data_IF_301513164063
#
_entry.id   IF_301513164063
#
_cell.length_a   1.000
_cell.length_b   1.000
_cell.length_c   1.000
_cell.angle_alpha   90.00
_cell.angle_beta   90.00
_cell.angle_gamma   90.00
#
_symmetry.space_group_name_H-M   'P 1'
#
loop_
_entity.id
_entity.type
_entity.pdbx_description
1 polymer ?
#
# COMPACT_ATOMS: atom_id res chain seq x y z
N UNK A 1 67.91 32.26 -33.59
CA UNK A 1 68.03 32.72 -32.14
C UNK A 1 66.65 32.32 -31.77
N UNK A 2 67.15 30.63 -30.59
CA UNK A 2 65.76 30.36 -30.17
C UNK A 2 65.68 31.26 -28.80
N UNK A 3 64.40 31.22 -28.13
CA UNK A 3 63.78 29.96 -28.18
C UNK A 3 62.36 30.86 -26.58
N UNK A 4 61.30 30.54 -26.93
CA UNK A 4 60.22 29.57 -25.92
C UNK A 4 58.85 29.92 -25.68
N UNK A 5 57.92 29.09 -25.88
CA UNK A 5 56.73 28.98 -25.85
C UNK A 5 56.00 28.48 -23.74
N UNK A 6 55.59 28.60 -23.44
CA UNK A 6 54.45 27.95 -23.25
C UNK A 6 53.19 27.94 -22.93
N UNK A 7 52.36 26.64 -23.27
CA UNK A 7 51.08 26.86 -23.24
C UNK A 7 49.95 27.51 -22.44
N UNK A 8 48.69 27.76 -22.90
CA UNK A 8 47.83 27.05 -22.23
C UNK A 8 46.63 27.72 -22.60
N UNK A 9 45.89 26.69 -24.39
CA UNK A 9 44.45 26.33 -23.55
C UNK A 9 43.53 26.80 -24.25
N UNK A 10 42.75 26.31 -25.07
CA UNK A 10 41.50 25.32 -25.68
C UNK A 10 41.06 25.75 -24.19
N UNK A 11 39.35 25.61 -24.90
CA UNK A 11 38.34 25.98 -25.85
C UNK A 11 37.26 26.27 -25.75
N UNK A 12 36.34 26.53 -26.36
CA UNK A 12 34.77 26.75 -26.65
C UNK A 12 34.34 25.36 -26.00
N UNK A 13 33.14 25.51 -25.04
CA UNK A 13 31.99 24.52 -24.71
C UNK A 13 30.99 24.82 -24.12
N UNK A 14 30.17 25.18 -24.94
CA UNK A 14 28.54 25.39 -24.55
C UNK A 14 28.01 24.13 -23.30
N UNK A 15 27.79 24.91 -22.30
CA UNK A 15 26.56 24.53 -20.99
C UNK A 15 25.78 24.02 -21.78
N UNK A 16 25.63 23.02 -22.78
CA UNK A 16 24.36 22.31 -23.14
C UNK A 16 24.18 20.72 -22.14
N UNK A 17 23.80 21.23 -20.81
CA UNK A 17 23.53 20.32 -20.16
C UNK A 17 21.95 19.93 -20.07
N UNK A 18 21.49 20.02 -20.95
CA UNK A 18 20.23 18.79 -21.43
C UNK A 18 20.23 18.15 -20.24
N UNK A 19 19.47 17.54 -19.33
CA UNK A 19 19.47 16.64 -18.18
C UNK A 19 19.15 15.38 -19.86
N UNK A 20 20.27 14.71 -19.25
CA UNK A 20 20.47 13.15 -19.88
C UNK A 20 19.37 12.30 -18.91
N UNK A 21 18.48 12.17 -18.94
CA UNK A 21 17.93 11.22 -18.22
C UNK A 21 18.04 9.75 -18.35
N UNK A 22 18.87 9.61 -17.27
CA UNK A 22 19.72 8.34 -16.96
C UNK A 22 18.43 7.35 -17.68
N UNK A 23 18.79 6.41 -19.06
CA UNK A 23 18.52 5.26 -19.45
C UNK A 23 17.90 4.94 -18.01
N UNK A 24 16.54 3.99 -17.39
CA UNK A 24 16.68 3.51 -16.73
C UNK A 24 16.43 2.21 -17.13
N UNK A 25 17.43 1.42 -16.54
CA UNK A 25 17.74 0.16 -16.95
C UNK A 25 16.55 -0.38 -15.82
N UNK A 26 15.67 -1.30 -16.86
CA UNK A 26 14.26 -1.97 -16.55
C UNK A 26 14.33 -3.00 -14.92
N UNK A 27 13.65 -2.21 -14.35
CA UNK A 27 13.46 -2.63 -12.65
C UNK A 27 13.89 -3.76 -12.86
N UNK A 28 14.99 -4.30 -11.81
CA UNK A 28 15.30 -5.79 -11.68
C UNK A 28 14.24 -6.45 -10.91
N UNK A 29 13.80 -7.48 -11.81
CA UNK A 29 12.07 -7.71 -11.76
C UNK A 29 12.04 -9.11 -10.55
N UNK A 30 13.39 -9.73 -10.52
CA UNK A 30 13.36 -10.80 -9.06
C UNK A 30 13.24 -9.48 -8.16
N UNK A 31 13.63 -8.71 -7.97
CA UNK A 31 13.88 -7.56 -6.40
C UNK A 31 12.38 -7.09 -6.87
N UNK A 32 11.76 -7.14 -7.76
CA UNK A 32 9.97 -6.09 -7.65
C UNK A 32 9.10 -7.60 -7.21
N UNK A 33 9.35 -8.78 -7.79
CA UNK A 33 8.77 -9.53 -7.20
C UNK A 33 8.78 -10.05 -5.85
N UNK A 34 10.09 -10.02 -5.10
CA UNK A 34 10.26 -10.13 -3.73
C UNK A 34 9.57 -8.87 -2.98
N UNK A 35 9.77 -7.55 -2.98
CA UNK A 35 8.70 -6.70 -2.79
C UNK A 35 7.64 -6.80 -2.83
N UNK A 36 7.33 -7.54 -3.66
CA UNK A 36 5.49 -7.47 -3.80
C UNK A 36 5.50 -8.84 -2.34
N UNK A 37 5.81 -10.09 -2.60
CA UNK A 37 5.71 -11.21 -1.67
C UNK A 37 6.08 -10.23 -0.31
N UNK A 38 6.94 -9.66 -0.13
CA UNK A 38 7.30 -8.90 1.44
C UNK A 38 5.72 -8.24 1.71
N UNK A 39 5.37 -7.15 0.65
CA UNK A 39 3.88 -6.95 1.35
C UNK A 39 3.14 -7.85 1.22
N UNK A 40 2.61 -8.44 0.95
CA UNK A 40 1.63 -9.66 0.92
C UNK A 40 1.63 -10.24 2.90
N UNK A 41 3.16 -10.62 2.84
CA UNK A 41 3.22 -11.54 3.99
C UNK A 41 2.85 -9.99 5.66
N UNK A 42 3.52 -9.23 4.79
CA UNK A 42 3.18 -8.11 6.13
C UNK A 42 2.09 -8.17 6.31
N UNK A 43 0.57 -8.01 5.44
CA UNK A 43 -0.58 -7.80 5.47
C UNK A 43 -1.60 -9.01 6.30
N UNK A 44 -0.04 -10.45 5.60
CA UNK A 44 -1.00 -11.54 6.16
C UNK A 44 -0.64 -10.97 7.51
N UNK A 45 0.81 -10.77 8.18
CA UNK A 45 0.80 -10.74 9.30
C UNK A 45 0.04 -10.17 10.09
N UNK A 46 -0.26 -8.62 9.32
CA UNK A 46 -0.62 -7.61 10.06
C UNK A 46 -3.07 -8.32 10.48
N UNK A 47 -2.91 -9.32 9.85
CA UNK A 47 -4.10 -9.85 10.04
C UNK A 47 -4.37 -10.77 11.09
N UNK A 48 -3.14 -11.48 11.18
CA UNK A 48 -3.23 -12.79 12.13
C UNK A 48 -2.66 -11.99 13.70
N UNK A 49 -1.96 -10.67 13.39
CA UNK A 49 -2.38 -9.93 14.93
C UNK A 49 -3.70 -9.60 15.33
N UNK A 50 -4.28 -8.55 13.81
CA UNK A 50 -5.19 -8.53 14.62
C UNK A 50 -6.42 -9.53 15.38
N UNK A 51 -6.41 -10.93 14.19
CA UNK A 51 -7.41 -11.62 14.86
C UNK A 51 -6.79 -12.54 16.10
N UNK A 52 -5.72 -12.20 16.38
CA UNK A 52 -5.33 -12.55 18.28
C UNK A 52 -6.05 -11.75 18.88
N UNK A 53 -5.77 -10.84 18.74
CA UNK A 53 -6.87 -9.61 19.22
C UNK A 53 -8.18 -9.80 19.44
N UNK A 54 -8.71 -10.17 18.33
CA UNK A 54 -10.08 -10.35 18.78
C UNK A 54 -10.66 -11.44 19.14
N UNK A 55 -9.53 -12.38 19.44
CA UNK A 55 -9.77 -14.03 20.21
C UNK A 55 -9.91 -13.90 21.61
N UNK A 56 -9.37 -12.55 22.16
CA UNK A 56 -9.35 -12.35 23.18
C UNK A 56 -10.15 -10.97 23.74
N UNK A 57 -11.26 -10.73 22.28
CA UNK A 57 -12.24 -9.54 23.04
C UNK A 57 -12.99 -9.48 21.51
N UNK A 58 -13.86 -10.15 21.72
CA UNK A 58 -15.01 -11.01 20.18
C UNK A 58 -15.59 -10.05 19.91
N UNK A 59 -16.55 -8.94 20.58
CA UNK A 59 -17.01 -7.06 20.32
C UNK A 59 -15.91 -6.49 19.63
N UNK A 60 -14.81 -6.66 19.08
CA UNK A 60 -14.26 -5.75 18.87
C UNK A 60 -14.08 -5.44 16.90
N UNK A 61 -15.65 -4.83 16.77
CA UNK A 61 -16.05 -4.47 15.37
C UNK A 61 -15.44 -3.90 14.23
N UNK A 62 -13.94 -3.00 15.45
CA UNK A 62 -12.89 -2.41 14.81
C UNK A 62 -12.13 -3.12 14.39
N UNK A 63 -11.76 -4.53 15.26
CA UNK A 63 -10.62 -5.21 15.22
C UNK A 63 -10.99 -6.41 14.03
N UNK A 64 -12.31 -6.42 13.95
CA UNK A 64 -12.83 -7.53 12.70
C UNK A 64 -13.03 -6.78 11.08
N UNK A 65 -12.69 -5.40 11.10
CA UNK A 65 -12.92 -4.60 9.77
C UNK A 65 -11.10 -4.65 9.87
N UNK A 66 -10.22 -4.77 10.90
CA UNK A 66 -8.61 -4.54 10.44
C UNK A 66 -8.84 -6.10 9.67
N UNK A 67 -9.11 -6.94 10.45
CA UNK A 67 -8.70 -8.44 9.60
C UNK A 67 -9.02 -8.36 8.57
N UNK A 68 -10.31 -7.78 7.92
CA UNK A 68 -10.66 -7.73 6.90
C UNK A 68 -10.26 -7.27 5.75
N UNK A 69 -9.27 -6.02 6.09
CA UNK A 69 -8.69 -5.38 5.09
C UNK A 69 -7.27 -5.66 5.31
N UNK A 70 -6.84 -6.36 6.09
CA UNK A 70 -5.50 -6.79 6.07
C UNK A 70 -5.63 -8.30 4.91
N UNK A 71 -6.33 -8.86 5.04
CA UNK A 71 -6.32 -10.07 4.06
C UNK A 71 -6.86 -9.54 2.90
N UNK A 72 -8.10 -8.79 2.73
CA UNK A 72 -8.24 -7.75 1.43
C UNK A 72 -6.71 -7.44 0.65
N UNK A 73 -5.92 -6.55 1.44
CA UNK A 73 -5.03 -6.12 1.07
C UNK A 73 -3.90 -7.12 0.64
N UNK A 74 -3.89 -8.32 1.43
CA UNK A 74 -2.72 -9.49 0.76
C UNK A 74 -3.38 -10.23 -0.46
N UNK A 75 -4.68 -10.33 -0.61
CA UNK A 75 -5.43 -10.88 -1.51
C UNK A 75 -5.15 -9.81 -2.87
N UNK A 76 -5.53 -8.63 -2.82
CA UNK A 76 -5.21 -7.91 -4.09
C UNK A 76 -3.86 -7.30 -4.55
N UNK A 77 -3.20 -7.73 -3.40
CA UNK A 77 -1.70 -7.56 -3.47
C UNK A 77 -0.92 -8.53 -4.07
N UNK A 78 -0.86 -9.89 -4.28
CA UNK A 78 -1.08 -11.01 -4.76
C UNK A 78 -1.74 -11.17 -6.19
N UNK A 79 -3.02 -10.39 -6.69
CA UNK A 79 -3.48 -10.43 -7.64
C UNK A 79 -2.92 -9.57 -8.75
N UNK A 80 -2.54 -8.45 -8.02
CA UNK A 80 -1.95 -7.23 -8.23
C UNK A 80 -0.24 -7.65 -9.03
N UNK A 81 0.33 -8.93 -7.77
CA UNK A 81 1.58 -9.09 -8.38
C UNK A 81 1.99 -10.30 -9.72
N UNK A 82 0.68 -10.78 -9.62
CA UNK A 82 -0.25 -11.76 -10.80
C UNK A 82 0.41 -11.09 -12.34
N UNK A 83 -0.75 -9.97 -12.05
CA UNK A 83 -0.74 -8.66 -13.43
C UNK A 83 0.58 -8.57 -13.69
N UNK A 84 1.27 -8.23 -12.96
CA UNK A 84 2.50 -7.66 -13.13
C UNK A 84 3.60 -9.08 -14.35
N UNK A 85 3.46 -9.99 -13.40
CA UNK A 85 4.24 -11.30 -13.65
C UNK A 85 3.47 -11.41 -15.04
N UNK A 86 2.68 -11.01 -15.36
CA UNK A 86 1.91 -11.66 -16.89
C UNK A 86 2.00 -10.56 -17.71
N UNK A 87 2.96 -9.46 -17.62
CA UNK A 87 2.36 -8.22 -18.37
C UNK A 87 3.81 -8.47 -18.92
N UNK A 88 4.32 -8.08 -20.41
CA UNK A 88 5.19 -8.45 -21.07
C UNK A 88 6.79 -7.17 -20.38
N UNK A 89 7.56 -7.78 -20.18
CA UNK A 89 8.71 -7.19 -19.70
C UNK A 89 8.87 -5.72 -20.09
N UNK A 90 8.40 -5.55 -21.49
CA UNK A 90 8.69 -3.99 -21.88
C UNK A 90 7.50 -2.53 -21.51
N UNK A 91 6.42 -3.61 -20.82
CA UNK A 91 4.99 -2.68 -20.63
C UNK A 91 4.78 -2.76 -19.23
N UNK A 92 6.48 -3.69 -18.39
CA UNK A 92 5.54 -3.90 -16.98
C UNK A 92 6.23 -2.52 -15.95
N UNK A 93 5.16 -2.28 -15.23
CA UNK A 93 5.45 -1.43 -14.21
C UNK A 93 5.70 -1.78 -13.17
N UNK A 94 6.90 -0.87 -12.60
CA UNK A 94 7.23 -1.06 -10.59
C UNK A 94 6.69 -1.38 -9.98
N UNK A 95 6.81 -2.09 -9.17
CA UNK A 95 5.71 -2.89 -7.72
C UNK A 95 5.30 -1.77 -7.02
N UNK A 96 6.05 -0.78 -7.12
CA UNK A 96 5.91 0.62 -6.51
C UNK A 96 4.26 0.99 -7.24
N UNK A 97 4.08 0.96 -8.32
CA UNK A 97 2.80 1.86 -9.26
C UNK A 97 1.71 0.90 -8.61
N UNK A 98 1.90 -0.93 -8.50
CA UNK A 98 0.72 -1.47 -7.98
C UNK A 98 0.58 -1.04 -6.09
N UNK A 99 1.21 -0.65 -5.64
CA UNK A 99 1.05 -0.19 -4.53
C UNK A 99 0.37 0.62 -4.44
N UNK A 100 0.64 1.42 -4.66
CA UNK A 100 0.02 2.73 -4.45
C UNK A 100 -1.36 2.36 -4.89
N UNK A 101 -1.60 1.61 -5.77
CA UNK A 101 -2.93 1.50 -6.02
C UNK A 101 -3.91 0.53 -5.37
N UNK A 102 -3.26 -0.37 -4.91
CA UNK A 102 -3.52 -0.93 -3.27
C UNK A 102 -4.19 -0.54 -2.12
N UNK A 103 -3.39 0.70 -1.93
CA UNK A 103 -3.21 1.60 -0.82
C UNK A 103 -4.56 2.74 -0.62
N UNK A 104 -4.96 2.95 -2.12
CA UNK A 104 -6.30 3.56 -2.23
C UNK A 104 -7.01 3.15 -1.99
N UNK A 105 -7.22 1.35 -2.47
CA UNK A 105 -8.53 0.45 -2.63
C UNK A 105 -8.45 0.15 -0.96
N UNK A 106 -7.12 -0.01 -0.27
CA UNK A 106 -7.81 -1.21 1.17
C UNK A 106 -8.11 0.29 2.17
N UNK A 107 -7.84 1.36 1.60
CA UNK A 107 -8.77 2.34 2.67
C UNK A 107 -10.13 2.40 2.23
N UNK A 108 -10.68 2.28 1.06
CA UNK A 108 -12.06 2.13 0.82
C UNK A 108 -12.79 1.25 1.26
N UNK A 109 -12.10 0.35 1.45
CA UNK A 109 -12.31 -1.16 1.92
C UNK A 109 -12.47 -1.39 3.43
N UNK A 110 -11.45 -0.51 4.18
CA UNK A 110 -11.68 -0.58 5.66
C UNK A 110 -12.76 0.53 5.75
N UNK A 111 -13.00 1.68 5.22
CA UNK A 111 -13.63 2.75 5.94
C UNK A 111 -15.50 2.14 5.34
N UNK A 112 -15.62 0.37 4.74
CA UNK A 112 -16.89 0.29 4.47
C UNK A 112 -17.27 -0.74 5.75
N UNK A 113 -16.24 -1.00 6.06
CA UNK A 113 -16.24 -2.38 7.00
C UNK A 113 -16.48 -1.46 8.64
N UNK A 114 -15.73 -0.45 8.59
CA UNK A 114 -15.94 0.43 9.72
C UNK A 114 -17.09 0.73 10.00
N UNK A 115 -17.58 1.62 9.08
CA UNK A 115 -18.98 1.71 9.10
C UNK A 115 -19.78 0.99 9.14
N UNK A 116 -19.75 -0.34 8.44
CA UNK A 116 -20.85 -1.18 8.99
C UNK A 116 -20.45 -2.06 10.41
N UNK A 117 -19.99 -2.05 11.10
CA UNK A 117 -19.38 -2.17 12.32
C UNK A 117 -20.21 -1.21 13.60
N UNK A 118 -20.28 0.14 13.08
CA UNK A 118 -20.86 1.11 14.04
C UNK A 118 -22.37 0.87 13.40
N UNK A 119 -22.61 1.15 12.58
CA UNK A 119 -24.62 0.75 12.65
C UNK A 119 -24.97 -0.18 13.26
N UNK A 120 -24.29 -1.38 13.50
CA UNK A 120 -24.77 -2.76 14.09
C UNK A 120 -24.31 -2.13 15.71
N UNK A 121 -24.06 -1.39 15.87
CA UNK A 121 -23.58 -1.07 17.57
C UNK A 121 -24.64 0.13 18.05
N UNK A 122 -25.07 0.51 17.23
CA UNK A 122 -26.49 1.98 17.28
C UNK A 122 -27.77 1.02 17.56
N UNK A 123 -27.47 0.24 16.43
CA UNK A 123 -29.26 -0.82 16.60
C UNK A 123 -29.39 -1.42 17.55
N UNK A 124 -28.54 -1.82 18.24
CA UNK A 124 -28.09 -2.41 19.83
C UNK A 124 -28.39 -1.69 21.37
N UNK A 125 -28.87 -0.77 21.06
CA UNK A 125 -29.25 0.33 22.38
C UNK A 125 -30.26 0.20 22.82
N UNK A 126 -29.92 -1.01 24.06
CA UNK A 126 -31.93 -1.14 24.30
C UNK A 126 -32.24 -0.26 24.62
N UNK A 127 -33.67 -0.89 24.44
CA UNK A 127 -34.74 0.08 25.22
C UNK A 127 -35.20 -0.19 26.13
N UNK A 128 -34.45 0.72 27.56
CA UNK A 128 -34.44 0.25 28.95
C UNK A 128 -36.02 0.46 29.14
N UNK A 129 -36.66 -0.39 29.24
CA UNK A 129 -37.79 -0.85 29.95
C UNK A 129 -38.24 -0.06 31.13
N UNK A 130 -38.74 1.47 30.42
CA UNK A 130 -39.19 2.39 31.57
C UNK A 130 -40.40 1.96 32.49
N UNK A 131 -40.28 1.44 33.77
CA UNK A 131 -41.34 1.06 34.13
C UNK A 131 -42.70 2.39 33.99
N UNK A 132 -43.58 1.91 33.84
CA UNK A 132 -45.19 2.73 33.96
C UNK A 132 -45.40 2.92 35.02
N UNK A 133 -45.30 4.01 35.52
CA UNK A 133 -45.59 4.10 36.87
C UNK A 133 -47.27 4.00 36.82
N UNK A 134 -48.21 3.20 37.46
CA UNK A 134 -49.37 2.92 38.31
C UNK A 134 -49.60 4.53 38.66
N UNK A 135 -50.27 5.36 38.33
CA UNK A 135 -51.15 6.27 39.53
C UNK A 135 -52.41 5.76 39.69
N UNK A 136 -52.51 5.68 41.21
CA UNK A 136 -53.38 4.99 42.08
C UNK A 136 -54.81 5.45 41.43
#
# INVERSE_FOLDING_TARGET
>A
MTINHPLTDVGSHRADQSGARRVTNPPNMERQVHKACGDINAALNEALEALGRLSHSPVDAFGVARVQTALYRAREANYLLGQMVGTPIERRLPWAYYRARLQDKALRHFSLHANSGRQATEGHRSRSNRPKRRIA
#
